data_IF_642918440055
#
_entry.id   IF_642918440055
#
_cell.length_a   1.000
_cell.length_b   1.000
_cell.length_c   1.000
_cell.angle_alpha   90.00
_cell.angle_beta   90.00
_cell.angle_gamma   90.00
#
_symmetry.space_group_name_H-M   'P 1'
#
loop_
_entity.id
_entity.type
_entity.pdbx_description
1 polymer ?
#
# COMPACT_ATOMS: atom_id res chain seq x y z
N UNK A 1 -43.81 -20.76 -31.00
CA UNK A 1 -44.14 -20.35 -29.79
C UNK A 1 -42.92 -20.37 -29.08
N UNK A 2 -43.08 -18.99 -28.76
CA UNK A 2 -41.50 -18.52 -28.36
C UNK A 2 -42.03 -18.71 -26.57
N UNK A 3 -40.49 -19.17 -26.37
CA UNK A 3 -40.91 -19.96 -25.03
C UNK A 3 -40.45 -17.90 -23.90
N UNK A 4 -41.41 -17.82 -23.26
CA UNK A 4 -41.63 -17.18 -21.70
C UNK A 4 -40.59 -17.07 -20.96
N UNK A 5 -39.38 -16.50 -21.39
CA UNK A 5 -38.07 -15.89 -20.33
C UNK A 5 -38.65 -15.75 -19.02
N UNK A 6 -38.37 -16.15 -18.16
CA UNK A 6 -39.21 -16.17 -16.72
C UNK A 6 -38.18 -14.90 -16.18
N UNK A 7 -38.36 -13.44 -16.17
CA UNK A 7 -37.64 -12.31 -15.76
C UNK A 7 -37.17 -12.35 -14.05
N UNK A 8 -38.07 -13.36 -13.44
CA UNK A 8 -37.55 -13.32 -11.86
C UNK A 8 -36.56 -14.62 -11.74
N UNK A 9 -36.07 -15.50 -13.10
CA UNK A 9 -34.87 -16.30 -12.51
C UNK A 9 -34.04 -16.13 -12.64
N UNK A 10 -34.10 -15.23 -13.61
CA UNK A 10 -32.79 -14.38 -13.70
C UNK A 10 -32.13 -13.17 -13.49
N UNK A 11 -32.95 -12.63 -13.17
CA UNK A 11 -32.89 -12.04 -11.65
C UNK A 11 -32.14 -12.44 -10.24
N UNK A 12 -32.82 -13.31 -9.99
CA UNK A 12 -32.65 -14.04 -8.61
C UNK A 12 -31.72 -14.92 -8.65
N UNK A 13 -30.74 -15.10 -9.82
CA UNK A 13 -29.35 -16.16 -9.68
C UNK A 13 -27.99 -14.64 -10.04
N UNK A 14 -28.49 -13.66 -10.52
CA UNK A 14 -27.80 -12.60 -10.14
C UNK A 14 -27.36 -11.42 -9.21
N UNK A 15 -28.46 -11.57 -8.21
CA UNK A 15 -28.54 -11.41 -7.13
C UNK A 15 -27.77 -12.06 -5.54
N UNK A 16 -28.10 -13.70 -5.99
CA UNK A 16 -27.53 -14.87 -5.70
C UNK A 16 -25.79 -15.18 -5.70
N UNK A 17 -25.43 -14.55 -7.12
CA UNK A 17 -24.10 -14.21 -7.87
C UNK A 17 -23.28 -13.33 -7.47
N UNK A 18 -23.88 -12.13 -7.41
CA UNK A 18 -23.73 -10.44 -6.51
C UNK A 18 -23.55 -10.75 -4.94
N UNK A 19 -23.85 -11.26 -4.10
CA UNK A 19 -23.79 -11.84 -2.89
C UNK A 19 -22.79 -12.87 -2.81
N UNK A 20 -22.78 -14.11 -3.70
CA UNK A 20 -21.51 -14.68 -3.14
C UNK A 20 -20.19 -14.21 -3.30
N UNK A 21 -19.81 -13.35 -4.67
CA UNK A 21 -18.96 -12.45 -4.98
C UNK A 21 -18.66 -11.50 -3.69
N UNK A 22 -19.72 -10.69 -3.59
CA UNK A 22 -19.30 -9.85 -2.55
C UNK A 22 -18.85 -10.23 -1.02
N UNK A 23 -19.31 -11.21 -0.35
CA UNK A 23 -18.61 -11.88 0.50
C UNK A 23 -17.68 -12.42 0.52
N UNK A 24 -16.93 -12.91 -0.89
CA UNK A 24 -15.40 -13.31 -0.86
C UNK A 24 -15.03 -11.85 -1.35
N UNK A 25 -15.10 -11.05 -1.25
CA UNK A 25 -14.77 -9.70 -1.92
C UNK A 25 -14.07 -8.84 -0.11
N UNK A 26 -15.18 -9.37 0.75
CA UNK A 26 -15.09 -8.41 1.77
C UNK A 26 -14.01 -9.51 2.80
N UNK A 27 -14.04 -10.58 2.56
CA UNK A 27 -12.92 -11.49 3.35
C UNK A 27 -11.67 -10.98 2.86
N UNK A 28 -11.80 -11.44 1.96
CA UNK A 28 -10.34 -10.91 0.79
C UNK A 28 -9.63 -9.48 1.43
N UNK A 29 -10.81 -8.49 1.49
CA UNK A 29 -10.12 -6.97 1.78
C UNK A 29 -9.92 -6.64 3.54
N UNK A 30 -10.95 -7.84 4.40
CA UNK A 30 -10.62 -8.25 5.68
C UNK A 30 -9.03 -8.94 5.96
N UNK A 31 -9.13 -9.80 5.48
CA UNK A 31 -7.93 -10.52 5.34
C UNK A 31 -6.26 -9.32 4.92
N UNK A 32 -6.65 -8.77 3.92
CA UNK A 32 -5.61 -8.14 3.71
C UNK A 32 -5.58 -6.45 4.59
N UNK A 33 -6.63 -6.12 5.07
CA UNK A 33 -6.12 -4.89 5.63
C UNK A 33 -5.95 -5.47 7.32
N UNK A 34 -6.09 -6.91 8.06
CA UNK A 34 -5.64 -7.16 8.75
C UNK A 34 -4.07 -7.59 8.95
N UNK A 35 -3.27 -8.02 7.70
CA UNK A 35 -1.87 -8.58 7.62
C UNK A 35 -1.54 -6.88 7.15
N UNK A 36 -1.76 -6.10 6.87
CA UNK A 36 -1.30 -5.03 6.28
C UNK A 36 -1.52 -4.28 7.72
N UNK A 37 -2.19 -3.98 8.53
CA UNK A 37 -1.65 -3.08 9.79
C UNK A 37 -0.88 -3.95 10.41
N UNK A 38 -0.49 -5.05 10.58
CA UNK A 38 0.53 -6.10 11.27
C UNK A 38 1.96 -5.99 10.95
N UNK A 39 2.02 -5.59 9.35
CA UNK A 39 3.16 -5.26 8.86
C UNK A 39 2.96 -4.14 9.27
N UNK A 40 2.58 -2.95 9.27
CA UNK A 40 2.93 -1.34 9.57
C UNK A 40 3.48 -0.89 11.05
N UNK A 41 2.63 -2.46 11.86
CA UNK A 41 3.27 -2.05 13.41
C UNK A 41 4.81 -2.07 13.68
N UNK A 42 4.58 -3.95 12.63
CA UNK A 42 6.29 -3.75 12.39
C UNK A 42 7.16 -3.31 11.78
N UNK A 43 6.52 -1.86 10.98
CA UNK A 43 7.37 -1.25 10.05
C UNK A 43 7.44 0.03 10.62
N UNK A 44 6.74 0.60 11.91
CA UNK A 44 6.12 1.87 12.01
C UNK A 44 7.51 2.87 11.71
N UNK A 45 7.12 4.07 11.18
CA UNK A 45 8.57 4.92 11.15
C UNK A 45 8.74 5.43 12.38
N UNK A 46 8.12 5.80 13.13
CA UNK A 46 8.36 6.18 14.60
C UNK A 46 9.32 5.35 15.37
N UNK A 47 8.92 4.14 15.75
CA UNK A 47 9.70 3.34 16.48
C UNK A 47 10.92 2.49 16.12
N UNK A 48 10.31 1.20 15.03
CA UNK A 48 11.53 0.45 14.04
C UNK A 48 12.12 0.64 13.27
N UNK A 49 11.87 1.95 12.76
CA UNK A 49 13.21 2.70 11.22
C UNK A 49 13.58 3.18 12.08
N UNK A 50 13.66 4.01 13.19
CA UNK A 50 14.76 4.72 13.67
C UNK A 50 15.76 4.16 14.08
N UNK A 51 15.40 3.17 15.51
CA UNK A 51 16.03 2.29 15.65
C UNK A 51 16.95 1.35 14.87
N UNK A 52 16.51 0.97 13.54
CA UNK A 52 17.14 0.23 12.47
C UNK A 52 18.33 1.61 12.06
N UNK A 53 18.02 2.73 11.46
CA UNK A 53 18.77 3.44 11.08
C UNK A 53 20.06 4.31 12.40
N UNK A 54 19.44 3.99 13.52
CA UNK A 54 20.28 4.84 14.66
C UNK A 54 21.46 3.65 14.96
N UNK A 55 21.33 2.30 14.20
CA UNK A 55 22.13 0.75 14.47
C UNK A 55 22.93 1.68 13.38
N UNK A 56 23.42 2.20 11.96
CA UNK A 56 23.88 2.46 10.98
C UNK A 56 24.70 3.74 11.22
N UNK A 57 24.06 4.67 11.97
CA UNK A 57 24.46 5.71 12.13
C UNK A 57 24.18 6.65 13.73
N UNK A 58 25.15 7.51 13.63
CA UNK A 58 24.37 8.09 15.30
C UNK A 58 24.46 9.50 14.82
N UNK A 59 23.92 10.02 13.16
CA UNK A 59 23.43 11.15 13.19
C UNK A 59 22.13 11.30 13.35
N UNK A 60 21.71 12.24 14.13
CA UNK A 60 20.27 12.50 14.47
C UNK A 60 19.60 13.11 13.33
N UNK A 61 20.58 13.80 12.34
CA UNK A 61 19.53 14.06 11.26
C UNK A 61 18.97 12.83 9.95
N UNK A 62 19.46 11.61 10.20
CA UNK A 62 19.09 10.64 9.66
C UNK A 62 17.82 10.41 9.88
N UNK A 63 17.40 10.11 11.39
CA UNK A 63 16.30 9.48 12.30
C UNK A 63 15.21 10.91 12.10
N UNK A 64 15.38 11.89 12.15
CA UNK A 64 14.52 13.35 11.91
C UNK A 64 14.12 13.20 10.29
N UNK A 65 15.20 12.42 9.58
CA UNK A 65 14.73 12.55 8.13
C UNK A 65 13.54 11.43 7.76
N UNK A 66 13.34 10.42 8.64
CA UNK A 66 12.48 9.21 8.35
C UNK A 66 11.25 9.86 9.00
N UNK A 67 11.07 10.25 9.21
CA UNK A 67 9.54 10.96 9.89
C UNK A 67 8.99 11.86 8.53
N UNK A 68 9.82 13.10 8.40
CA UNK A 68 9.53 14.03 7.62
C UNK A 68 9.45 13.50 6.22
N UNK A 69 9.87 12.64 5.85
CA UNK A 69 10.05 11.96 4.30
C UNK A 69 8.84 10.67 4.44
N UNK A 70 8.85 9.86 5.51
CA UNK A 70 7.52 9.25 5.00
C UNK A 70 6.00 10.28 5.21
N UNK A 71 6.10 10.89 6.41
CA UNK A 71 4.88 11.90 6.12
C UNK A 71 4.58 12.85 4.89
N UNK A 72 5.55 13.70 5.07
CA UNK A 72 6.09 14.34 3.95
C UNK A 72 5.39 14.50 2.08
N UNK A 73 6.23 12.44 2.23
CA UNK A 73 5.51 12.09 0.57
C UNK A 73 4.68 11.36 1.07
N UNK A 74 4.00 10.71 2.24
CA UNK A 74 2.86 10.12 1.67
C UNK A 74 1.46 11.21 1.91
N UNK A 75 1.47 12.08 2.43
CA UNK A 75 0.42 13.35 2.23
C UNK A 75 0.71 14.05 0.99
N UNK A 76 1.81 14.75 0.43
CA UNK A 76 1.65 14.81 -0.75
C UNK A 76 1.50 13.79 -1.96
N UNK A 77 1.35 12.48 -1.96
CA UNK A 77 0.78 11.35 -2.67
C UNK A 77 -0.44 11.13 -2.19
N UNK A 78 -0.77 11.37 -1.12
CA UNK A 78 -2.69 11.67 -0.99
C UNK A 78 -3.08 12.51 -2.14
N UNK A 79 -2.64 14.02 -1.64
CA UNK A 79 -3.42 15.05 -2.49
C UNK A 79 -3.13 14.52 -4.14
N UNK A 80 -2.38 14.08 -4.52
CA UNK A 80 -2.10 13.80 -5.93
C UNK A 80 -2.91 12.53 -6.63
N UNK A 81 -3.14 12.17 -5.53
CA UNK A 81 -3.91 10.68 -5.98
C UNK A 81 -5.66 10.78 -6.06
N UNK A 82 -6.38 12.05 -5.25
CA UNK A 82 -6.90 12.44 -5.15
C UNK A 82 -7.70 12.27 -6.67
N UNK A 83 -6.75 13.89 -7.13
CA UNK A 83 -6.67 14.10 -8.45
C UNK A 83 -5.92 13.80 -9.21
N UNK A 84 -5.62 12.26 -9.37
CA UNK A 84 -5.49 11.65 -10.39
C UNK A 84 -6.84 10.59 -10.32
N UNK A 85 -7.20 9.84 -9.00
CA UNK A 85 -9.02 9.25 -9.30
C UNK A 85 -9.70 9.60 -9.65
N UNK A 86 -10.10 11.18 -9.58
CA UNK A 86 -11.40 11.44 -9.95
C UNK A 86 -11.43 11.61 -11.52
N UNK A 87 -9.82 11.03 -12.48
CA UNK A 87 -10.34 11.00 -13.88
C UNK A 87 -9.61 9.89 -14.25
N UNK A 88 -9.45 8.96 -13.51
CA UNK A 88 -9.37 7.47 -13.89
C UNK A 88 -10.72 6.69 -14.51
N UNK A 89 -10.07 6.44 -15.38
CA UNK A 89 -11.15 5.00 -16.78
C UNK A 89 -10.92 4.35 -15.74
N UNK A 90 -9.98 3.29 -14.81
CA UNK A 90 -10.48 2.11 -14.44
C UNK A 90 -9.54 1.97 -12.51
N UNK A 91 -10.12 2.81 -12.20
CA UNK A 91 -9.38 2.93 -10.67
C UNK A 91 -9.09 1.75 -9.95
N UNK A 92 -9.62 0.93 -10.31
CA UNK A 92 -9.08 -0.61 -9.76
C UNK A 92 -7.77 -1.16 -10.73
N UNK A 93 -7.49 -0.80 -11.58
CA UNK A 93 -6.35 -1.43 -11.89
C UNK A 93 -5.23 -0.23 -11.42
N UNK A 94 -4.91 0.50 -11.62
CA UNK A 94 -4.34 1.74 -10.57
C UNK A 94 -3.63 1.43 -9.42
N UNK A 95 -5.17 1.21 -8.65
CA UNK A 95 -5.11 0.59 -7.33
C UNK A 95 -3.96 -0.69 -7.04
N UNK A 96 -3.98 -1.99 -7.84
CA UNK A 96 -3.64 -2.86 -7.97
C UNK A 96 -1.86 -2.53 -8.06
N UNK A 97 -1.61 -1.68 -9.25
CA UNK A 97 -0.06 -1.06 -9.59
C UNK A 97 0.81 -0.62 -8.35
N UNK A 98 -0.47 0.20 -7.66
CA UNK A 98 0.12 0.91 -6.26
C UNK A 98 0.53 -0.08 -5.07
N UNK A 99 -0.22 -0.70 -4.80
CA UNK A 99 -0.25 -1.94 -3.87
C UNK A 99 1.21 -2.88 -4.41
N UNK A 100 1.15 -2.75 -5.54
CA UNK A 100 2.29 -3.66 -5.62
C UNK A 100 3.66 -3.32 -5.43
N UNK A 101 3.98 -1.74 -6.22
CA UNK A 101 4.61 -0.64 -5.73
C UNK A 101 5.24 -1.04 -4.07
N UNK A 102 3.91 -0.96 -3.66
CA UNK A 102 3.89 -0.86 -1.96
C UNK A 102 4.68 -2.03 -1.33
N UNK A 103 4.51 -2.93 -2.11
CA UNK A 103 5.51 -3.98 -1.51
C UNK A 103 6.53 -4.46 -2.14
N UNK A 104 7.24 -3.88 -3.07
CA UNK A 104 8.73 -3.72 -3.62
C UNK A 104 8.90 -3.32 -3.10
N UNK A 105 8.37 -2.02 -2.19
CA UNK A 105 9.19 -0.95 -1.31
C UNK A 105 9.85 -1.51 0.07
N UNK A 106 8.67 -2.78 0.53
CA UNK A 106 9.18 -3.25 1.83
C UNK A 106 9.80 -4.28 1.46
N UNK A 107 9.83 -4.42 0.61
CA UNK A 107 10.95 -5.62 -0.39
C UNK A 107 12.72 -4.56 0.34
N UNK A 108 12.71 -4.17 -0.71
CA UNK A 108 13.46 -3.18 -0.43
C UNK A 108 14.18 -2.83 0.47
N UNK A 109 13.34 -2.46 1.69
CA UNK A 109 13.73 -1.77 3.15
C UNK A 109 14.15 -3.47 3.69
N UNK A 110 14.25 -4.16 3.56
CA UNK A 110 14.03 -5.52 3.79
C UNK A 110 15.95 -5.72 3.30
N UNK A 111 16.02 -5.46 2.08
CA UNK A 111 17.15 -5.89 1.21
C UNK A 111 18.36 -4.95 2.11
N UNK A 112 17.65 -3.88 2.05
CA UNK A 112 18.76 -2.81 3.05
C UNK A 112 19.85 -3.24 4.55
N UNK A 113 18.72 -4.18 5.13
CA UNK A 113 19.41 -4.61 6.01
C UNK A 113 20.03 -5.90 5.70
N UNK A 114 20.08 -6.41 4.62
CA UNK A 114 21.10 -7.17 4.27
C UNK A 114 22.13 -6.38 3.79
N UNK A 115 21.94 -5.22 2.97
CA UNK A 115 23.53 -4.54 2.53
C UNK A 115 23.97 -4.03 3.39
N UNK A 116 23.47 -3.63 5.04
CA UNK A 116 24.19 -3.25 5.74
C UNK A 116 25.85 -3.67 6.65
N UNK A 117 25.57 -5.28 6.30
CA UNK A 117 26.88 -5.98 6.60
C UNK A 117 27.52 -5.62 5.40
N UNK A 118 27.21 -4.90 4.51
CA UNK A 118 28.81 -5.18 3.33
C UNK A 118 29.17 -3.20 3.16
N UNK A 119 28.35 -2.41 3.39
CA UNK A 119 28.30 -1.17 3.14
C UNK A 119 27.53 -0.28 3.56
N UNK A 120 27.51 0.11 4.46
CA UNK A 120 26.73 1.13 5.14
C UNK A 120 26.11 2.05 4.58
N UNK A 121 26.93 2.68 4.05
CA UNK A 121 26.42 3.93 2.50
C UNK A 121 25.33 3.76 1.63
N UNK A 122 25.83 2.51 1.43
CA UNK A 122 24.83 1.62 0.61
C UNK A 122 23.66 1.60 0.81
N UNK A 123 23.45 0.80 1.96
CA UNK A 123 22.79 0.06 2.83
C UNK A 123 21.48 1.61 3.33
N UNK A 124 21.96 2.51 3.63
CA UNK A 124 21.58 4.22 3.55
C UNK A 124 20.48 4.48 3.07
N UNK A 125 21.16 4.45 1.40
CA UNK A 125 20.59 5.25 0.31
C UNK A 125 19.75 4.35 -0.17
N UNK A 126 19.89 2.68 -0.36
CA UNK A 126 18.63 2.22 -0.82
C UNK A 126 17.57 2.27 0.52
N UNK A 127 17.60 2.11 2.20
CA UNK A 127 16.62 2.30 2.88
C UNK A 127 15.41 3.30 2.32
N UNK A 128 16.79 4.76 2.12
CA UNK A 128 15.73 6.04 1.59
C UNK A 128 15.08 5.99 0.67
N UNK A 129 15.61 5.45 -0.48
CA UNK A 129 14.79 5.06 -1.89
C UNK A 129 14.33 4.45 -1.56
N UNK A 130 13.78 3.57 -0.60
CA UNK A 130 12.91 2.46 -0.78
C UNK A 130 11.65 3.32 0.72
N UNK A 131 11.86 3.81 1.56
CA UNK A 131 11.25 4.62 2.09
C UNK A 131 10.49 5.53 1.49
N UNK A 132 10.81 6.52 0.67
CA UNK A 132 10.29 7.74 -0.45
C UNK A 132 9.35 6.57 -1.49
N UNK A 133 10.00 5.28 -1.54
CA UNK A 133 8.86 4.36 -2.57
C UNK A 133 7.50 3.83 -1.84
N UNK A 134 7.94 3.69 -0.36
CA UNK A 134 6.88 2.83 0.17
C UNK A 134 5.82 4.17 0.55
N UNK A 135 6.62 5.44 1.01
CA UNK A 135 5.49 6.29 1.45
C UNK A 135 4.77 6.85 0.41
N UNK A 136 5.09 6.75 -0.59
CA UNK A 136 4.94 7.51 -1.57
C UNK A 136 3.44 6.66 -2.52
N UNK A 137 3.59 5.16 -2.54
CA UNK A 137 2.94 4.07 -2.38
C UNK A 137 1.45 4.27 -1.72
N UNK A 138 2.12 4.34 -0.07
CA UNK A 138 0.84 4.50 0.58
C UNK A 138 -0.03 5.26 0.51
N UNK A 139 0.61 7.10 0.32
CA UNK A 139 -0.57 8.04 0.45
C UNK A 139 -0.73 8.23 -0.88
N UNK A 140 -0.81 7.06 -1.69
CA UNK A 140 -1.76 7.16 -3.36
C UNK A 140 -2.62 5.90 -3.15
N UNK A 141 -2.57 5.13 -2.29
CA UNK A 141 -3.37 3.76 -2.16
C UNK A 141 -4.76 4.61 -0.82
N UNK A 142 -4.34 4.81 -0.42
CA UNK A 142 -5.54 5.16 0.59
C UNK A 142 -7.20 6.09 0.14
N UNK A 143 -6.43 6.82 -0.62
CA UNK A 143 -8.00 7.64 -1.32
C UNK A 143 -8.86 6.64 -2.87
N UNK A 144 -7.38 5.40 -3.40
CA UNK A 144 -7.74 5.09 -4.53
C UNK A 144 -8.79 4.07 -4.21
N UNK A 145 -8.47 3.07 -2.52
CA UNK A 145 -9.31 2.27 -1.85
C UNK A 145 -11.06 2.87 -1.59
N UNK A 146 -10.76 4.03 -1.22
CA UNK A 146 -11.84 4.14 -0.39
C UNK A 146 -13.23 4.91 -1.78
N UNK A 147 -12.62 4.67 -3.21
CA UNK A 147 -13.79 4.90 -4.26
C UNK A 147 -14.03 3.77 -4.81
N UNK A 148 -13.52 2.15 -4.45
CA UNK A 148 -13.68 0.86 -5.02
C UNK A 148 -15.10 0.40 -4.12
#
# INVERSE_FOLDING_TARGET
MIPKIEPQADAQYIYVKKEAFYKGNFISLMCESFFFAFALTMFSPENVLPVYVSSLSDKAIYIALISALYYGISYSATVFSCVVGVNARSPKWISVVICFLQRIGFFLIFLSTYLASGNVKLALVTFFVSLTLYAGSAGMSNPLFAQM
#
